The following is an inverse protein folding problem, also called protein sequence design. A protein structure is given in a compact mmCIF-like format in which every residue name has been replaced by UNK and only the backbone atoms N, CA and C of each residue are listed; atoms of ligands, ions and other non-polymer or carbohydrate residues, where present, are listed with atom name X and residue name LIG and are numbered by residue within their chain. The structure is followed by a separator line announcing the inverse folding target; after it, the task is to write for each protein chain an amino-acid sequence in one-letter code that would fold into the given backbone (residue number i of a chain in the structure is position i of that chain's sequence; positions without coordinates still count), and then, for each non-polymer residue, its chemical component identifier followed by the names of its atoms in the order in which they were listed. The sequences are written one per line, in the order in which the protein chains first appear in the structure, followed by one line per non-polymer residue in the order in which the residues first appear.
data_IF_022178615346
#
_entry.id   IF_022178615346
#
_cell.length_a   1.000
_cell.length_b   1.000
_cell.length_c   1.000
_cell.angle_alpha   90.00
_cell.angle_beta   90.00
_cell.angle_gamma   90.00
#
_symmetry.space_group_name_H-M   'P 1'
#
loop_
_entity.id
_entity.type
_entity.pdbx_description
1 polymer ?
#
# COMPACT_ATOMS: atom_id res chain seq x y z
N UNK A 1 11.11 6.24 3.85
CA UNK A 1 11.29 6.01 2.68
C UNK A 1 11.78 5.82 0.99
N UNK A 2 13.04 5.26 1.62
CA UNK A 2 14.06 5.00 0.51
C UNK A 2 13.96 3.44 0.27
N UNK A 3 13.85 2.64 0.95
CA UNK A 3 13.73 1.21 0.52
C UNK A 3 12.95 0.60 -0.56
N UNK A 4 11.82 0.93 -0.71
CA UNK A 4 11.01 0.51 -1.56
C UNK A 4 11.42 1.03 -3.09
N UNK A 5 11.80 2.10 -2.90
CA UNK A 5 12.39 2.63 -4.60
C UNK A 5 13.15 1.83 -4.64
N UNK A 6 14.15 1.52 -4.09
CA UNK A 6 15.55 0.50 -4.02
C UNK A 6 15.31 -0.37 -4.47
N UNK A 7 14.45 -1.01 -4.08
CA UNK A 7 13.85 -2.65 -4.23
C UNK A 7 13.17 -2.51 -5.57
N UNK A 8 12.57 -1.76 -6.19
CA UNK A 8 12.16 -1.67 -7.38
C UNK A 8 12.88 -1.21 -8.49
N UNK A 9 14.05 -0.82 -7.98
CA UNK A 9 15.30 -0.24 -9.56
C UNK A 9 16.43 -1.13 -9.13
N UNK A 10 16.20 -2.44 -8.47
CA UNK A 10 16.71 -3.54 -8.59
C UNK A 10 15.97 -4.58 -9.32
N UNK A 11 15.01 -4.55 -9.04
CA UNK A 11 13.69 -5.84 -9.78
C UNK A 11 14.15 -5.14 -11.80
N UNK A 12 14.47 -3.80 -11.95
CA UNK A 12 14.22 -3.63 -13.01
C UNK A 12 15.62 -3.30 -13.65
N UNK A 13 15.84 -3.46 -12.88
CA UNK A 13 18.14 -3.98 -13.70
C UNK A 13 18.04 -5.26 -13.55
N UNK A 14 17.30 -6.22 -12.97
CA UNK A 14 17.34 -7.52 -12.97
C UNK A 14 16.82 -8.07 -14.68
N UNK A 15 15.42 -7.41 -14.52
CA UNK A 15 14.55 -7.45 -16.37
C UNK A 15 15.42 -6.86 -16.93
N UNK A 16 16.33 -5.91 -17.01
CA UNK A 16 16.89 -5.80 -18.78
C UNK A 16 18.07 -6.66 -18.97
N UNK A 17 18.59 -7.08 -17.71
CA UNK A 17 19.72 -8.13 -17.86
C UNK A 17 18.99 -9.14 -18.24
N UNK A 18 17.72 -9.78 -17.62
CA UNK A 18 17.08 -11.30 -18.81
C UNK A 18 17.04 -11.02 -19.80
N UNK A 19 16.52 -9.65 -20.49
CA UNK A 19 15.68 -9.59 -21.91
C UNK A 19 17.15 -9.75 -22.59
N UNK A 20 18.42 -9.35 -21.99
CA UNK A 20 19.73 -9.34 -23.00
C UNK A 20 19.86 -10.69 -23.06
N UNK A 21 20.16 -11.68 -22.36
CA UNK A 21 20.09 -12.95 -22.31
C UNK A 21 18.95 -13.73 -23.14
N UNK A 22 17.97 -13.23 -23.07
CA UNK A 22 16.46 -13.67 -23.85
C UNK A 22 17.13 -13.03 -25.55
N UNK A 23 17.34 -12.17 -25.69
CA UNK A 23 17.61 -11.73 -27.06
C UNK A 23 19.02 -12.19 -27.36
N UNK A 24 19.82 -13.52 -26.60
CA UNK A 24 20.99 -14.38 -26.90
C UNK A 24 20.52 -15.60 -27.47
N UNK A 25 21.33 -17.07 -27.30
CA UNK A 25 21.15 -17.98 -27.50
C UNK A 25 20.68 -18.83 -25.89
N UNK A 26 20.96 -18.02 -24.70
CA UNK A 26 20.77 -18.55 -23.27
C UNK A 26 19.41 -18.70 -22.69
N UNK A 27 18.32 -19.13 -23.59
CA UNK A 27 16.83 -18.91 -23.47
C UNK A 27 16.42 -19.78 -22.42
N UNK A 28 17.33 -21.08 -22.04
CA UNK A 28 16.86 -21.75 -20.66
C UNK A 28 17.23 -21.27 -19.72
N UNK A 29 18.69 -20.29 -19.35
CA UNK A 29 18.81 -19.91 -18.53
C UNK A 29 18.26 -18.35 -18.33
N UNK A 30 17.83 -17.59 -18.73
CA UNK A 30 16.64 -16.83 -19.04
C UNK A 30 15.17 -16.66 -18.54
N UNK A 31 15.27 -18.04 -18.71
CA UNK A 31 13.26 -18.94 -18.61
C UNK A 31 13.41 -18.98 -16.63
N UNK A 32 15.05 -19.91 -16.40
CA UNK A 32 15.10 -19.91 -14.65
C UNK A 32 14.83 -18.18 -14.14
N UNK A 33 15.46 -17.34 -14.31
CA UNK A 33 15.76 -15.93 -13.78
C UNK A 33 14.31 -15.45 -13.94
N UNK A 34 13.68 -15.42 -14.77
CA UNK A 34 12.54 -15.09 -15.32
C UNK A 34 11.47 -15.31 -14.25
N UNK A 35 11.32 -16.79 -14.05
CA UNK A 35 10.12 -16.99 -13.02
C UNK A 35 10.83 -16.77 -11.87
N UNK A 36 12.00 -16.88 -11.28
CA UNK A 36 12.54 -16.27 -9.79
C UNK A 36 12.35 -15.18 -9.88
N UNK A 37 12.71 -14.21 -10.60
CA UNK A 37 11.96 -12.74 -10.53
C UNK A 37 10.68 -12.23 -10.57
N UNK A 38 9.62 -13.21 -11.54
CA UNK A 38 8.57 -13.15 -11.15
C UNK A 38 7.82 -13.52 -9.75
N UNK A 39 8.37 -14.24 -8.96
CA UNK A 39 8.60 -14.92 -8.20
C UNK A 39 8.65 -13.57 -6.38
N UNK A 40 9.98 -12.91 -7.01
CA UNK A 40 10.24 -11.72 -6.04
C UNK A 40 9.10 -10.62 -6.50
N UNK A 41 8.82 -10.52 -7.69
CA UNK A 41 7.68 -9.01 -7.77
C UNK A 41 6.36 -9.49 -6.96
N UNK A 42 5.90 -11.15 -7.46
CA UNK A 42 4.88 -11.00 -6.48
C UNK A 42 4.65 -11.28 -4.55
N UNK A 43 6.08 -11.04 -4.47
CA UNK A 43 6.71 -10.99 -2.64
C UNK A 43 6.09 -9.61 -2.70
N UNK A 44 6.44 -8.27 -3.55
CA UNK A 44 6.51 -7.25 -3.36
C UNK A 44 5.14 -6.31 -3.28
N UNK A 45 4.35 -7.41 -4.28
CA UNK A 45 3.08 -7.11 -4.57
C UNK A 45 2.29 -7.64 -3.62
N UNK A 46 2.61 -8.55 -2.63
CA UNK A 46 2.07 -9.48 -1.88
C UNK A 46 2.35 -8.88 0.24
N UNK A 47 3.75 -7.76 -0.24
CA UNK A 47 4.18 -7.22 0.82
C UNK A 47 2.95 -6.13 0.84
N UNK A 48 2.73 -5.42 -0.61
CA UNK A 48 1.51 -4.00 -0.52
C UNK A 48 0.42 -3.99 -0.62
N UNK A 49 -0.02 -6.06 -0.58
CA UNK A 49 -1.72 -5.96 -0.64
C UNK A 49 -1.68 -6.63 1.01
N UNK A 50 -0.39 -7.13 1.94
CA UNK A 50 -0.48 -7.65 3.25
C UNK A 50 -1.74 -6.31 3.76
N UNK A 51 -2.72 -6.26 4.15
CA UNK A 51 -3.31 -5.59 5.17
C UNK A 51 -2.67 -6.46 6.40
N UNK A 52 -1.91 -5.47 7.16
CA UNK A 52 -1.54 -5.69 8.09
C UNK A 52 -2.93 -6.60 8.89
N UNK A 53 -2.43 -7.31 9.33
CA UNK A 53 -3.67 -8.45 10.00
C UNK A 53 -4.07 -8.03 11.13
N UNK A 54 -5.25 -7.07 11.40
CA UNK A 54 -5.17 -6.59 13.09
C UNK A 54 -5.86 -7.39 13.88
N UNK A 55 -5.64 -7.98 14.90
CA UNK A 55 -6.29 -8.54 15.70
C UNK A 55 -7.48 -8.26 15.84
N UNK A 56 -8.60 -9.08 16.10
CA UNK A 56 -10.02 -8.58 16.44
C UNK A 56 -10.71 -7.51 17.44
N UNK A 57 -9.68 -6.47 17.16
CA UNK A 57 -10.74 -4.95 17.74
C UNK A 57 -12.05 -5.32 17.75
N UNK A 58 -12.28 -5.44 18.90
CA UNK A 58 -13.83 -5.96 19.20
C UNK A 58 -14.80 -4.42 18.33
N UNK A 59 -15.69 -4.68 17.56
CA UNK A 59 -16.25 -4.21 16.98
C UNK A 59 -16.85 -3.08 18.13
N UNK A 60 -16.40 -1.74 17.67
CA UNK A 60 -17.20 -0.76 18.04
C UNK A 60 -17.93 -0.43 16.99
N UNK A 61 -19.14 -0.61 17.15
CA UNK A 61 -20.61 0.47 16.54
C UNK A 61 -20.76 1.68 17.08
N UNK A 62 -20.50 2.51 16.52
CA UNK A 62 -20.21 3.84 16.28
C UNK A 62 -21.15 4.93 15.36
N UNK A 63 -22.25 5.09 16.11
CA UNK A 63 -22.93 5.98 14.66
C UNK A 63 -21.61 7.35 14.51
N UNK A 64 -20.65 7.60 13.45
CA UNK A 64 -20.69 9.20 13.04
C UNK A 64 -21.38 8.97 11.72
N UNK A 65 -21.48 10.49 11.84
CA UNK A 65 -22.57 11.16 10.83
C UNK A 65 -22.15 10.90 9.60
N UNK A 66 -22.70 10.14 8.58
CA UNK A 66 -22.78 9.16 7.50
C UNK A 66 -21.53 9.84 6.41
N UNK A 67 -21.41 11.26 6.12
CA UNK A 67 -20.98 11.92 5.18
C UNK A 67 -20.92 13.37 5.08
N UNK A 68 -18.79 13.29 5.53
CA UNK A 68 -18.26 14.55 5.99
C UNK A 68 -17.49 14.57 4.17
N UNK A 69 -17.95 16.28 3.94
CA UNK A 69 -17.23 16.62 2.16
C UNK A 69 -15.65 16.21 1.95
N UNK A 70 -14.61 15.83 1.41
CA UNK A 70 -13.52 16.26 1.51
C UNK A 70 -13.06 17.83 1.69
N UNK A 71 -12.38 18.12 2.08
CA UNK A 71 -12.03 19.57 2.04
C UNK A 71 -11.16 20.02 0.95
N UNK A 72 -10.51 19.08 0.62
CA UNK A 72 -9.77 19.66 -0.72
C UNK A 72 -10.19 19.07 -2.11
N UNK A 73 -10.89 18.25 -2.66
CA UNK A 73 -11.69 18.67 -3.65
C UNK A 73 -13.24 18.67 -3.59
N UNK A 74 -13.49 18.35 -2.24
CA UNK A 74 -14.92 18.87 -2.31
C UNK A 74 -16.24 17.84 -3.09
N UNK A 75 -15.51 16.54 -3.98
CA UNK A 75 -16.42 16.15 -4.81
C UNK A 75 -17.20 14.92 -4.03
N UNK A 76 -16.85 14.28 -3.01
CA UNK A 76 -16.65 13.36 -2.25
C UNK A 76 -16.25 13.27 -0.84
N UNK A 77 -16.84 12.31 0.21
CA UNK A 77 -16.71 12.43 1.09
C UNK A 77 -15.33 11.55 1.51
N UNK A 78 -14.82 12.50 2.99
CA UNK A 78 -13.94 11.46 3.48
C UNK A 78 -14.55 10.04 4.30
N UNK A 79 -13.69 8.61 4.05
CA UNK A 79 -14.09 7.96 4.67
C UNK A 79 -12.81 7.53 5.54
N UNK A 80 -13.25 6.91 6.82
CA UNK A 80 -12.51 6.23 7.65
C UNK A 80 -11.96 4.57 7.00
N UNK A 81 -10.71 5.21 7.13
CA UNK A 81 -9.59 3.69 6.57
C UNK A 81 -9.64 2.77 7.96
N UNK A 82 -10.25 1.74 7.62
CA UNK A 82 -10.49 0.76 8.92
C UNK A 82 -9.22 0.24 9.28
N UNK A 83 -9.08 0.06 10.48
CA UNK A 83 -7.67 -0.46 11.16
C UNK A 83 -6.61 0.38 11.43
N UNK A 84 -6.76 1.26 10.35
CA UNK A 84 -5.39 2.49 10.61
C UNK A 84 -5.75 3.27 12.08
N UNK A 85 -5.20 3.20 13.01
CA UNK A 85 -5.31 4.12 14.38
C UNK A 85 -4.06 4.19 14.67
N UNK A 86 -3.71 5.20 15.41
CA UNK A 86 -2.47 5.64 15.69
C UNK A 86 -2.81 6.97 16.94
N UNK A 87 -1.91 6.57 18.23
CA UNK A 87 -1.77 7.26 19.31
C UNK A 87 -1.38 8.71 18.91
N UNK A 88 -2.22 9.57 18.82
CA UNK A 88 -1.81 10.82 18.25
C UNK A 88 -0.78 11.76 19.35
N UNK A 89 -0.16 12.87 19.35
CA UNK A 89 0.59 13.49 20.25
C UNK A 89 -0.08 13.71 21.78
N UNK A 90 -0.98 14.21 21.99
CA UNK A 90 -1.86 14.24 23.04
C UNK A 90 -2.41 12.88 23.59
N UNK A 91 -1.58 12.17 23.01
CA UNK A 91 -1.89 10.76 23.77
C UNK A 91 -3.85 10.18 23.32
N UNK A 92 -4.30 11.05 22.88
CA UNK A 92 -5.38 10.54 22.41
C UNK A 92 -5.43 9.61 20.82
N UNK A 93 -6.36 8.35 20.59
CA UNK A 93 -6.53 7.68 19.94
C UNK A 93 -6.56 8.26 18.52
N UNK A 94 -6.29 8.61 17.50
CA UNK A 94 -6.61 8.85 15.89
C UNK A 94 -6.53 8.03 14.86
N UNK A 95 -7.98 8.16 14.22
CA UNK A 95 -8.23 7.45 13.11
C UNK A 95 -7.72 8.24 11.60
N UNK A 96 -7.43 7.18 10.65
CA UNK A 96 -6.94 7.79 9.20
C UNK A 96 -8.26 8.11 8.75
N UNK A 97 -8.61 9.46 7.57
CA UNK A 97 -9.49 9.80 6.98
C UNK A 97 -9.05 9.96 5.73
N UNK A 98 -9.83 8.87 4.72
CA UNK A 98 -9.20 8.82 3.11
C UNK A 98 -10.12 9.54 2.15
N UNK A 99 -9.66 10.14 1.53
CA UNK A 99 -10.91 10.64 0.11
C UNK A 99 -10.43 9.91 -0.80
N UNK A 100 -11.47 8.94 -1.36
CA UNK A 100 -11.06 8.06 -2.86
C UNK A 100 -11.38 9.00 -3.92
N UNK A 101 -11.38 10.09 -4.29
CA UNK A 101 -11.17 11.25 -5.01
C UNK A 101 -10.07 11.35 -5.75
N UNK A 102 -9.37 12.09 -4.44
CA UNK A 102 -8.33 12.66 -4.45
C UNK A 102 -7.10 12.57 -3.69
N UNK A 103 -7.15 11.58 -2.99
CA UNK A 103 -6.09 10.93 -2.21
C UNK A 103 -5.65 11.66 -0.53
N UNK A 104 -6.45 12.54 -0.62
CA UNK A 104 -6.30 13.30 0.47
C UNK A 104 -6.62 12.61 2.14
N UNK A 105 -5.66 12.50 2.72
CA UNK A 105 -5.70 11.69 3.98
C UNK A 105 -5.25 12.59 5.14
N UNK A 106 -6.15 12.68 6.20
CA UNK A 106 -6.23 13.17 7.38
C UNK A 106 -6.06 12.16 8.43
N UNK A 107 -5.35 12.82 9.80
CA UNK A 107 -5.72 12.06 11.05
C UNK A 107 -6.93 12.94 11.62
N UNK A 108 -7.75 12.24 12.68
CA UNK A 108 -8.18 12.95 13.41
C UNK A 108 -8.76 12.06 14.69
N UNK A 109 -9.07 12.82 15.81
CA UNK A 109 -9.62 11.71 17.06
C UNK A 109 -10.56 11.38 17.25
N UNK A 110 -10.24 9.79 17.18
CA UNK A 110 -11.85 9.09 17.43
C UNK A 110 -12.50 9.29 18.77
N UNK A 111 -13.66 10.05 18.70
CA UNK A 111 -14.21 11.00 19.85
C UNK A 111 -15.05 10.74 20.73
#
# INVERSE_FOLDING_TARGET
MSDMASRLESIRDQLAEVATQLAGSAQTEAAGRLQSLAGEMERVIADLQEPSSPQPSRKVRRKLPDVEKCPRCTIRSLHIVPEEVRTGADGADEVLWHCASCGHEVWRKDS
#
